data_IF_724713286371
#
_entry.id   IF_724713286371
#
_cell.length_a   1.000
_cell.length_b   1.000
_cell.length_c   1.000
_cell.angle_alpha   90.00
_cell.angle_beta   90.00
_cell.angle_gamma   90.00
#
_symmetry.space_group_name_H-M   'P 1'
#
loop_
_entity.id
_entity.type
_entity.pdbx_description
1 polymer ?
#
# COMPACT_ATOMS: atom_id res chain seq x y z
N UNK A 1 -8.05 13.69 23.68
CA UNK A 1 -7.03 12.62 23.97
C UNK A 1 -5.70 13.47 23.18
N UNK A 2 -5.71 13.97 22.03
CA UNK A 2 -5.02 14.31 21.21
C UNK A 2 -4.54 16.11 22.18
N UNK A 3 -5.74 16.80 21.77
CA UNK A 3 -5.75 18.23 22.37
C UNK A 3 -5.35 18.70 23.66
N UNK A 4 -5.24 17.68 24.23
CA UNK A 4 -4.93 17.60 26.01
C UNK A 4 -3.86 17.38 26.07
N UNK A 5 -3.45 16.44 25.55
CA UNK A 5 -2.48 15.80 25.95
C UNK A 5 -1.07 16.00 24.53
N UNK A 6 -1.26 16.75 23.58
CA UNK A 6 -0.18 16.43 22.51
C UNK A 6 -0.08 15.21 21.82
N UNK A 7 0.90 15.56 21.01
CA UNK A 7 1.46 14.22 20.41
C UNK A 7 3.49 14.21 20.29
N UNK A 8 3.51 13.20 20.69
CA UNK A 8 5.56 12.92 20.95
C UNK A 8 5.69 12.52 19.32
N UNK A 9 6.31 13.46 18.94
CA UNK A 9 6.99 12.87 17.44
C UNK A 9 8.44 12.95 17.91
N UNK A 10 8.66 11.85 17.54
CA UNK A 10 10.51 11.28 18.03
C UNK A 10 11.12 11.06 16.69
N UNK A 11 11.68 11.64 16.14
CA UNK A 11 12.67 11.36 14.92
C UNK A 11 14.35 11.83 15.00
N UNK A 12 14.85 10.33 14.52
CA UNK A 12 16.22 10.54 14.24
C UNK A 12 16.44 11.44 13.28
N UNK A 13 15.85 12.17 12.31
CA UNK A 13 16.46 12.91 11.67
C UNK A 13 16.16 14.45 11.67
N UNK A 14 15.04 14.75 12.16
CA UNK A 14 14.43 16.22 12.91
C UNK A 14 14.30 16.63 14.58
N UNK A 15 14.92 15.91 15.01
CA UNK A 15 15.15 15.48 16.35
C UNK A 15 13.51 15.15 17.12
N UNK A 16 13.45 14.88 18.38
CA UNK A 16 12.15 14.90 19.12
C UNK A 16 11.88 16.04 19.58
N UNK A 17 10.22 15.78 19.09
CA UNK A 17 9.51 17.26 19.89
C UNK A 17 8.02 16.58 20.71
N UNK A 18 8.45 16.86 21.94
CA UNK A 18 7.62 16.64 22.61
C UNK A 18 6.39 17.55 23.13
N UNK A 19 4.83 16.74 23.19
CA UNK A 19 3.85 17.26 23.52
C UNK A 19 3.34 18.28 22.36
N UNK A 20 3.72 17.93 21.10
CA UNK A 20 2.80 18.96 19.65
C UNK A 20 1.96 19.33 20.05
N UNK A 21 1.22 20.89 19.83
CA UNK A 21 -0.34 20.47 19.88
C UNK A 21 -0.52 21.00 18.39
N UNK A 22 -1.57 20.33 17.91
CA UNK A 22 -2.53 21.16 16.52
C UNK A 22 -3.06 22.41 17.49
N UNK A 23 -3.43 23.30 16.23
CA UNK A 23 -4.22 24.23 16.83
C UNK A 23 -5.18 24.01 17.08
N UNK A 24 -5.77 23.23 15.75
CA UNK A 24 -7.35 22.72 15.74
C UNK A 24 -7.13 21.20 15.71
N UNK A 25 -7.80 20.31 17.00
CA UNK A 25 -8.30 19.25 16.63
C UNK A 25 -9.77 18.65 16.51
N UNK A 26 -10.31 18.05 15.49
CA UNK A 26 -11.77 18.52 15.37
C UNK A 26 -12.26 16.75 15.19
N UNK A 27 -13.59 16.37 15.40
CA UNK A 27 -14.28 15.42 14.94
C UNK A 27 -14.83 15.18 14.00
N UNK A 28 -15.30 16.26 13.19
CA UNK A 28 -16.37 16.05 11.86
C UNK A 28 -15.86 17.53 11.20
N UNK A 29 -15.70 17.16 9.55
CA UNK A 29 -16.07 18.83 8.94
C UNK A 29 -16.29 19.80 9.27
N UNK A 30 -17.87 19.47 9.86
CA UNK A 30 -18.51 20.74 10.50
C UNK A 30 -17.68 21.89 11.25
N UNK A 31 -16.73 21.16 12.16
CA UNK A 31 -16.40 22.01 12.92
C UNK A 31 -15.28 23.17 12.94
N UNK A 32 -14.64 22.89 10.88
CA UNK A 32 -14.03 23.71 10.69
C UNK A 32 -14.78 24.80 9.13
N UNK A 33 -15.73 24.53 9.46
CA UNK A 33 -16.92 25.28 8.41
C UNK A 33 -16.08 26.62 8.23
N UNK A 34 -16.02 27.15 7.55
CA UNK A 34 -15.51 29.07 7.44
C UNK A 34 -14.06 28.49 7.12
N UNK A 35 -13.19 28.08 7.86
CA UNK A 35 -11.67 27.72 7.41
C UNK A 35 -11.45 27.83 5.61
N UNK A 36 -10.34 28.28 5.62
CA UNK A 36 -9.73 28.09 4.24
C UNK A 36 -7.76 27.98 4.56
N UNK A 37 -7.84 26.71 3.97
CA UNK A 37 -6.67 25.65 3.59
C UNK A 37 -6.02 26.25 2.82
N UNK A 38 -4.65 26.18 2.93
CA UNK A 38 -3.61 26.31 1.26
C UNK A 38 -3.23 25.14 1.32
N UNK A 39 -3.18 23.87 2.26
CA UNK A 39 -3.06 22.68 1.94
C UNK A 39 -4.04 22.17 3.01
N UNK A 40 -4.36 20.36 2.28
CA UNK A 40 -5.04 19.56 2.86
C UNK A 40 -3.96 18.14 2.87
N UNK A 41 -3.61 17.54 4.50
CA UNK A 41 -2.73 16.41 3.71
C UNK A 41 -3.22 15.28 4.55
N UNK A 42 -3.92 14.42 3.44
CA UNK A 42 -4.45 13.48 3.68
C UNK A 42 -3.46 12.01 4.13
N UNK A 43 -3.44 11.93 5.91
CA UNK A 43 -2.52 10.77 6.29
C UNK A 43 -4.02 9.74 6.62
N UNK A 44 -4.65 9.20 6.73
CA UNK A 44 -5.80 8.55 6.66
C UNK A 44 -5.81 7.23 6.29
N UNK A 45 -6.37 6.12 6.86
CA UNK A 45 -6.05 4.96 5.60
C UNK A 45 -6.78 4.91 4.44
N UNK A 46 -6.31 4.25 3.85
CA UNK A 46 -7.29 4.42 2.18
C UNK A 46 -8.04 2.98 2.39
N UNK A 47 -9.16 2.94 2.50
CA UNK A 47 -9.95 2.06 1.96
C UNK A 47 -11.63 2.35 1.38
N UNK A 48 -11.40 1.93 0.19
CA UNK A 48 -11.78 2.65 -1.05
C UNK A 48 -13.65 1.97 -1.06
N UNK A 49 -13.87 0.88 -1.04
CA UNK A 49 -14.21 -0.10 -0.26
C UNK A 49 -15.59 -0.19 0.77
N UNK A 50 -14.83 0.70 1.77
CA UNK A 50 -15.94 1.46 3.03
C UNK A 50 -16.23 2.61 2.66
N UNK A 51 -15.38 3.73 2.67
CA UNK A 51 -15.42 5.27 2.06
C UNK A 51 -14.88 6.01 0.77
N UNK A 52 -14.74 5.83 -0.21
CA UNK A 52 -13.99 6.96 -1.04
C UNK A 52 -13.62 7.97 -0.42
N UNK A 53 -12.05 8.56 -0.88
CA UNK A 53 -10.95 9.79 -0.36
C UNK A 53 -11.79 10.93 -0.89
N UNK A 54 -12.38 10.95 -1.81
CA UNK A 54 -13.08 11.88 -2.07
C UNK A 54 -13.99 12.34 -1.36
N UNK A 55 -14.82 11.70 -0.66
CA UNK A 55 -15.83 11.79 0.31
C UNK A 55 -15.85 11.96 1.23
N UNK A 56 -14.45 11.64 2.12
CA UNK A 56 -14.05 12.15 3.13
C UNK A 56 -13.28 13.94 3.12
N UNK A 57 -12.67 13.99 1.64
CA UNK A 57 -11.71 15.46 1.62
C UNK A 57 -12.71 16.58 1.06
N UNK A 58 -13.97 16.11 0.52
CA UNK A 58 -15.04 17.03 -0.55
C UNK A 58 -15.65 17.81 0.83
N UNK A 59 -16.25 17.46 1.93
CA UNK A 59 -16.70 17.94 2.96
C UNK A 59 -15.25 19.62 3.60
N UNK A 60 -14.36 19.32 3.71
CA UNK A 60 -13.26 20.30 3.71
C UNK A 60 -13.08 21.61 2.76
N UNK A 61 -13.27 21.02 1.60
CA UNK A 61 -13.41 21.96 0.42
C UNK A 61 -14.48 22.86 0.00
N UNK A 62 -15.84 23.20 0.98
CA UNK A 62 -16.91 23.99 0.87
C UNK A 62 -16.41 25.26 0.31
N UNK A 63 -17.67 25.80 -0.64
CA UNK A 63 -17.44 27.17 -1.67
C UNK A 63 -17.74 28.25 -0.74
N UNK A 64 -16.29 29.04 -0.86
CA UNK A 64 -16.30 30.77 -0.74
C UNK A 64 -15.94 30.65 -1.71
N UNK A 65 -15.97 32.36 -2.47
CA UNK A 65 -15.02 32.79 -3.41
C UNK A 65 -13.97 33.10 -2.94
N UNK A 66 -13.16 32.11 -3.52
CA UNK A 66 -11.27 31.71 -3.45
C UNK A 66 -10.81 32.45 -4.54
N UNK A 67 -10.22 32.92 -4.31
CA UNK A 67 -8.76 33.55 -5.29
C UNK A 67 -8.24 32.38 -5.86
N UNK A 68 -8.14 31.29 -4.86
CA UNK A 68 -6.88 30.46 -5.09
C UNK A 68 -7.06 29.21 -4.15
N UNK A 69 -6.89 27.88 -5.03
CA UNK A 69 -7.24 26.57 -4.69
C UNK A 69 -6.48 26.33 -3.43
N UNK A 70 -7.11 25.10 -3.21
CA UNK A 70 -6.25 24.44 -1.76
C UNK A 70 -4.93 23.18 -2.44
N UNK A 71 -3.98 23.25 -2.21
CA UNK A 71 -3.33 21.87 -2.46
C UNK A 71 -3.97 20.70 -1.74
N UNK A 72 -4.18 18.80 -2.39
CA UNK A 72 -4.16 17.93 -1.63
C UNK A 72 -2.93 17.43 -2.02
N UNK A 73 -1.92 16.98 -0.50
CA UNK A 73 -1.63 15.92 -0.37
C UNK A 73 -1.77 14.83 0.10
N UNK A 74 -1.71 13.57 -0.35
CA UNK A 74 -1.77 12.12 -0.12
C UNK A 74 -0.22 11.64 0.39
N UNK A 75 -0.38 10.87 1.33
CA UNK A 75 0.69 10.27 1.85
C UNK A 75 -0.09 9.09 2.65
N UNK A 76 -0.71 8.47 1.92
CA UNK A 76 -1.68 7.31 2.09
C UNK A 76 -0.71 6.00 1.31
N UNK A 77 -0.89 4.95 1.83
CA UNK A 77 -0.23 3.53 0.76
C UNK A 77 -1.20 3.31 -0.19
N UNK A 78 -0.66 3.03 -1.15
CA UNK A 78 -1.52 2.10 -2.54
C UNK A 78 -1.13 2.83 -3.37
N UNK A 79 -1.41 2.19 -5.00
CA UNK A 79 -1.37 2.57 -5.97
C UNK A 79 -2.61 3.62 -6.55
N UNK A 80 -2.42 4.28 -7.58
CA UNK A 80 -3.67 4.75 -7.93
C UNK A 80 -4.72 5.70 -7.66
N UNK A 81 -3.72 6.70 -6.33
CA UNK A 81 -4.64 6.96 -5.35
C UNK A 81 -4.92 8.66 -5.82
N UNK A 82 -3.93 8.80 -6.67
CA UNK A 82 -3.22 10.35 -6.98
C UNK A 82 -3.25 10.62 -8.38
N UNK A 83 -4.36 10.23 -9.55
CA UNK A 83 -4.27 10.63 -11.13
C UNK A 83 -3.96 12.17 -11.02
N UNK A 84 -4.27 12.88 -10.51
CA UNK A 84 -4.09 14.44 -10.07
C UNK A 84 -3.06 14.84 -10.00
N UNK A 85 -2.50 13.65 -8.62
CA UNK A 85 -0.82 14.41 -8.31
C UNK A 85 0.26 13.90 -9.54
N UNK A 86 -0.01 12.84 -10.45
CA UNK A 86 1.12 12.86 -11.26
C UNK A 86 1.28 13.56 -11.78
N UNK A 87 0.15 14.33 -12.80
CA UNK A 87 0.27 15.44 -13.49
C UNK A 87 0.89 16.53 -12.97
N UNK A 88 0.83 16.77 -11.85
CA UNK A 88 1.05 18.34 -10.96
C UNK A 88 2.79 17.98 -10.26
N UNK A 89 3.16 16.83 -9.98
CA UNK A 89 4.49 16.41 -8.77
C UNK A 89 5.42 15.89 -10.03
N UNK A 90 4.70 14.89 -11.27
CA UNK A 90 6.21 13.68 -11.92
C UNK A 90 5.93 14.65 -13.11
N UNK A 91 5.31 14.64 -14.00
CA UNK A 91 5.43 15.29 -14.97
C UNK A 91 5.56 17.01 -15.26
N UNK A 92 6.48 17.10 -14.56
CA UNK A 92 6.75 18.63 -14.72
C UNK A 92 8.76 18.83 -15.27
N UNK A 93 9.41 19.41 -15.61
CA UNK A 93 10.34 20.29 -15.91
C UNK A 93 11.12 19.91 -15.11
N UNK A 94 11.08 20.31 -13.25
CA UNK A 94 11.99 19.82 -12.54
C UNK A 94 11.06 18.82 -10.97
N UNK A 95 11.23 17.51 -11.51
CA UNK A 95 10.52 16.62 -10.61
C UNK A 95 10.60 16.17 -8.95
N UNK A 96 9.76 16.77 -8.08
CA UNK A 96 9.86 16.55 -6.89
C UNK A 96 9.79 15.06 -5.84
N UNK A 97 8.85 14.00 -6.81
CA UNK A 97 9.17 13.07 -6.27
C UNK A 97 9.04 12.23 -8.20
N UNK A 98 9.72 11.03 -7.74
CA UNK A 98 9.79 9.99 -8.66
C UNK A 98 8.39 8.82 -9.19
N UNK A 99 8.20 8.54 -8.28
CA UNK A 99 6.80 7.55 -7.65
C UNK A 99 6.75 6.73 -6.61
N UNK A 100 5.27 6.88 -6.43
CA UNK A 100 5.02 6.24 -4.73
C UNK A 100 4.33 4.72 -5.54
N UNK A 101 5.52 3.67 -5.76
CA UNK A 101 5.01 1.83 -5.75
C UNK A 101 5.18 1.69 -4.30
N UNK A 102 4.51 1.42 -3.63
CA UNK A 102 4.51 0.31 -2.65
C UNK A 102 5.03 -0.70 -2.76
N UNK A 103 6.02 -0.84 -3.61
CA UNK A 103 6.40 -2.56 -4.08
C UNK A 103 7.01 -3.25 -2.78
N UNK A 104 7.14 -2.90 -1.39
CA UNK A 104 7.49 -3.45 -0.14
C UNK A 104 5.89 -4.26 0.58
N UNK A 105 4.72 -3.15 0.50
CA UNK A 105 3.59 -3.77 1.08
C UNK A 105 2.82 -4.78 0.11
N UNK A 106 2.89 -4.45 -1.30
CA UNK A 106 2.87 -5.62 -1.82
C UNK A 106 3.48 -6.82 -2.16
N UNK A 107 4.01 -6.85 -1.85
CA UNK A 107 5.56 -8.35 -2.05
C UNK A 107 5.36 -8.51 -0.28
N UNK A 108 6.45 -7.98 0.77
CA UNK A 108 6.76 -8.38 1.99
C UNK A 108 5.41 -8.41 2.72
N UNK A 109 4.68 -7.15 2.45
CA UNK A 109 2.91 -6.84 3.37
C UNK A 109 2.04 -8.25 3.27
N UNK A 110 2.24 -8.32 2.05
CA UNK A 110 1.03 -9.60 0.95
C UNK A 110 1.50 -11.44 1.99
N UNK A 111 3.35 -11.13 1.52
CA UNK A 111 2.75 -12.57 2.38
C UNK A 111 3.39 -12.93 3.85
N UNK A 112 3.53 -11.69 4.24
CA UNK A 112 3.19 -11.55 6.07
C UNK A 112 1.94 -11.15 6.35
N UNK A 113 1.37 -11.12 5.67
CA UNK A 113 -0.48 -11.19 6.19
C UNK A 113 -1.10 -12.41 5.68
N UNK A 114 -0.45 -13.35 4.59
CA UNK A 114 -0.91 -14.77 4.14
C UNK A 114 -0.27 -15.50 5.08
N UNK A 115 0.66 -15.22 5.04
CA UNK A 115 1.42 -16.01 6.42
C UNK A 115 0.71 -15.97 8.21
N UNK A 116 0.24 -14.42 8.19
CA UNK A 116 0.05 -14.66 9.28
C UNK A 116 0.89 -14.64 10.30
N UNK A 117 2.30 -13.83 9.78
CA UNK A 117 3.66 -13.64 10.55
C UNK A 117 4.20 -12.81 10.46
N UNK A 118 5.04 -12.19 11.33
CA UNK A 118 5.93 -10.87 11.41
C UNK A 118 7.09 -11.29 10.33
N UNK A 119 7.34 -10.18 9.95
CA UNK A 119 8.51 -9.75 9.00
C UNK A 119 9.88 -11.11 8.81
N UNK A 120 10.29 -11.31 10.13
CA UNK A 120 11.41 -11.87 10.78
C UNK A 120 11.14 -13.30 10.54
N UNK A 121 9.64 -13.93 10.75
CA UNK A 121 9.40 -15.25 10.73
C UNK A 121 9.42 -15.86 9.06
N UNK A 122 8.82 -15.19 8.16
CA UNK A 122 9.06 -15.60 6.56
C UNK A 122 10.65 -14.77 6.18
N UNK A 123 11.72 -14.77 6.67
CA UNK A 123 12.82 -14.14 6.69
C UNK A 123 13.51 -15.61 7.48
N UNK A 124 13.57 -16.18 7.69
CA UNK A 124 14.16 -16.95 8.41
C UNK A 124 15.06 -18.06 7.23
N UNK A 125 16.20 -18.76 8.29
CA UNK A 125 17.32 -19.57 7.07
C UNK A 125 16.21 -20.29 6.36
N UNK A 126 14.95 -21.23 7.17
CA UNK A 126 14.14 -22.36 6.81
C UNK A 126 13.09 -21.82 5.66
N UNK A 127 12.43 -20.39 5.82
CA UNK A 127 11.56 -19.86 5.28
C UNK A 127 12.16 -19.31 3.69
N UNK A 128 12.85 -18.43 3.46
CA UNK A 128 13.79 -17.71 2.71
C UNK A 128 13.62 -18.78 1.51
N UNK A 129 13.78 -20.16 1.31
CA UNK A 129 13.62 -20.50 -0.02
C UNK A 129 12.67 -20.80 -0.52
N UNK A 130 11.01 -21.23 0.32
CA UNK A 130 9.70 -20.52 -0.28
C UNK A 130 9.68 -19.29 -0.33
N UNK A 131 10.09 -18.45 0.25
CA UNK A 131 9.42 -16.77 0.47
C UNK A 131 10.24 -16.09 -0.55
N UNK A 132 11.16 -16.14 -0.82
CA UNK A 132 12.05 -15.02 -1.53
C UNK A 132 11.48 -15.08 -3.16
N UNK A 133 11.43 -16.16 -3.66
CA UNK A 133 10.71 -16.49 -5.06
C UNK A 133 9.49 -15.91 -5.50
N UNK A 134 8.77 -16.14 -4.64
CA UNK A 134 7.42 -15.30 -4.53
C UNK A 134 7.38 -13.88 -4.33
N UNK A 135 8.22 -13.07 -3.59
CA UNK A 135 8.16 -11.85 -3.22
C UNK A 135 8.69 -11.47 -4.39
N UNK A 136 9.71 -12.02 -4.70
CA UNK A 136 10.45 -11.44 -5.87
C UNK A 136 9.29 -11.26 -7.45
N UNK A 137 8.75 -12.65 -7.47
CA UNK A 137 7.43 -12.73 -8.53
C UNK A 137 6.27 -11.89 -8.36
N UNK A 138 6.12 -11.49 -7.02
CA UNK A 138 5.16 -10.42 -6.77
C UNK A 138 5.40 -8.80 -7.11
N UNK A 139 6.70 -8.56 -6.93
CA UNK A 139 7.30 -7.23 -7.12
C UNK A 139 7.56 -7.01 -8.92
N UNK A 140 8.13 -8.21 -9.77
CA UNK A 140 8.11 -8.49 -10.96
C UNK A 140 6.44 -8.12 -11.33
N UNK A 141 5.49 -8.93 -11.39
CA UNK A 141 4.09 -8.09 -11.51
C UNK A 141 3.91 -7.41 -11.55
N UNK A 142 3.91 -6.20 -10.62
CA UNK A 142 4.11 -5.27 -10.30
C UNK A 142 4.86 -4.10 -11.29
N UNK A 143 6.21 -4.30 -11.26
CA UNK A 143 6.98 -4.00 -12.24
C UNK A 143 6.62 -4.37 -13.90
N UNK A 144 6.10 -5.34 -14.51
CA UNK A 144 5.24 -5.63 -15.73
C UNK A 144 3.60 -4.82 -15.79
N UNK A 145 3.09 -4.62 -14.97
CA UNK A 145 2.43 -3.78 -14.86
C UNK A 145 2.44 -1.87 -15.26
N UNK A 146 3.21 -1.25 -14.47
CA UNK A 146 3.73 -0.53 -14.30
C UNK A 146 4.66 0.17 -15.88
N UNK A 147 5.27 -1.23 -16.30
CA UNK A 147 5.95 -1.07 -17.59
C UNK A 147 4.77 -0.70 -18.44
N UNK A 148 3.25 -1.54 -18.81
CA UNK A 148 2.85 -1.36 -19.38
C UNK A 148 1.92 -0.17 -19.42
N UNK A 149 1.44 0.48 -18.67
CA UNK A 149 0.74 1.58 -18.20
C UNK A 149 1.73 2.73 -18.62
N UNK A 150 3.52 2.14 -19.09
CA UNK A 150 4.42 3.33 -19.38
C UNK A 150 5.16 4.02 -18.96
N UNK A 151 5.78 3.14 -17.55
CA UNK A 151 6.38 3.65 -16.59
C UNK A 151 8.17 3.22 -17.21
N UNK A 152 8.79 4.10 -17.98
CA UNK A 152 9.92 3.80 -18.55
C UNK A 152 10.93 3.70 -17.04
N UNK A 153 12.16 2.80 -17.38
CA UNK A 153 13.17 2.76 -16.49
C UNK A 153 14.13 3.59 -16.11
N UNK A 154 13.50 4.61 -16.49
CA UNK A 154 14.15 6.36 -15.40
C UNK A 154 13.15 6.56 -14.74
N UNK A 155 12.13 5.86 -14.56
CA UNK A 155 11.18 6.72 -13.30
C UNK A 155 11.09 5.66 -12.63
N UNK A 156 11.27 4.31 -13.01
CA UNK A 156 10.71 3.02 -12.38
C UNK A 156 11.96 2.08 -12.72
N UNK A 157 13.43 1.95 -11.97
CA UNK A 157 14.54 1.32 -12.01
C UNK A 157 14.13 -0.09 -11.91
N UNK A 158 14.29 -1.15 -12.88
CA UNK A 158 14.24 -2.12 -12.40
C UNK A 158 15.20 -2.98 -10.98
N UNK A 159 16.57 -2.23 -11.16
CA UNK A 159 17.54 -1.94 -9.66
C UNK A 159 16.29 -1.43 -8.87
N UNK A 160 15.19 -0.75 -8.41
CA UNK A 160 15.08 -0.48 -7.34
C UNK A 160 14.46 -2.15 -6.70
N UNK A 161 13.81 -2.91 -7.44
CA UNK A 161 13.17 -4.15 -6.49
C UNK A 161 14.39 -5.08 -5.80
N UNK A 162 15.61 -5.18 -7.09
CA UNK A 162 16.71 -5.92 -5.89
C UNK A 162 16.96 -5.00 -4.52
N UNK A 163 17.44 -3.32 -4.56
CA UNK A 163 17.63 -2.50 -3.21
C UNK A 163 16.10 -2.66 -2.53
N UNK A 164 15.34 -3.27 -3.20
CA UNK A 164 13.94 -3.08 -2.18
C UNK A 164 13.79 -4.57 -1.50
N UNK A 165 14.07 -5.60 -2.61
CA UNK A 165 14.69 -6.97 -2.12
C UNK A 165 15.63 -7.06 -0.70
N UNK A 166 16.57 -6.72 -1.46
CA UNK A 166 17.65 -6.36 0.30
C UNK A 166 17.24 -5.73 1.33
N UNK A 167 16.87 -4.86 1.00
CA UNK A 167 16.30 -4.08 2.67
C UNK A 167 15.72 -5.04 3.84
N UNK A 168 14.77 -5.77 2.96
CA UNK A 168 14.28 -6.90 3.89
C UNK A 168 15.85 -7.71 4.16
N UNK A 169 16.40 -8.64 3.37
CA UNK A 169 17.39 -9.14 3.91
C UNK A 169 18.02 -8.84 5.05
N UNK A 170 18.77 -7.16 4.82
CA UNK A 170 19.44 -6.85 6.25
C UNK A 170 18.99 -7.53 7.30
N UNK A 171 17.67 -7.51 7.52
CA UNK A 171 16.83 -8.15 8.90
C UNK A 171 16.76 -9.62 8.78
N UNK A 172 17.41 -10.59 7.70
CA UNK A 172 17.41 -12.25 8.39
C UNK A 172 18.13 -12.49 9.17
N UNK A 173 18.42 -13.22 9.49
CA UNK A 173 19.41 -14.14 10.25
C UNK A 173 20.27 -14.65 9.55
N UNK A 174 19.60 -15.50 8.23
CA UNK A 174 20.49 -16.07 7.05
C UNK A 174 21.42 -15.95 6.55
N UNK A 175 22.50 -16.57 6.27
CA UNK A 175 23.93 -16.39 5.54
C UNK A 175 23.47 -16.44 3.97
N UNK A 176 22.85 -15.14 3.66
CA UNK A 176 22.61 -15.13 1.84
C UNK A 176 23.42 -15.33 1.08
N UNK A 177 23.52 -16.62 -0.03
CA UNK A 177 25.27 -16.62 -0.77
C UNK A 177 24.74 -16.00 -1.82
N UNK A 178 25.43 -15.26 -2.19
CA UNK A 178 25.46 -14.40 -3.45
C UNK A 178 25.82 -15.10 -4.85
N UNK A 179 24.58 -15.20 -5.52
CA UNK A 179 24.42 -15.71 -6.92
C UNK A 179 25.86 -15.91 -7.88
N UNK A 180 26.48 -14.10 -7.80
CA UNK A 180 27.92 -14.08 -8.42
C UNK A 180 29.00 -14.33 -8.33
N UNK A 181 29.49 -14.69 -7.01
CA UNK A 181 30.17 -15.15 -6.21
C UNK A 181 29.62 -16.31 -5.01
N UNK A 182 29.97 -17.75 -5.15
CA UNK A 182 29.73 -18.69 -4.26
C UNK A 182 30.44 -18.19 -2.86
N UNK A 183 30.96 -17.89 -3.08
CA UNK A 183 32.13 -17.90 -1.89
C UNK A 183 31.68 -16.46 -1.16
N UNK A 184 31.04 -15.44 -1.79
CA UNK A 184 30.48 -14.05 -1.07
C UNK A 184 29.49 -14.24 -0.25
N UNK A 185 28.93 -13.83 0.72
CA UNK A 185 27.64 -13.82 1.37
C UNK A 185 27.25 -12.05 1.35
N UNK A 186 26.07 -12.37 1.36
CA UNK A 186 25.47 -10.85 1.93
C UNK A 186 25.36 -10.52 3.49
N UNK A 187 26.06 -9.57 3.45
CA UNK A 187 26.69 -9.10 5.01
C UNK A 187 25.35 -8.46 5.55
N UNK A 188 25.04 -9.22 6.82
CA UNK A 188 23.79 -8.69 7.32
C UNK A 188 23.92 -7.82 8.97
N UNK A 189 25.25 -7.45 8.49
CA UNK A 189 25.86 -6.78 9.89
C UNK A 189 25.58 -5.47 10.50
N UNK A 190 24.51 -4.73 9.38
CA UNK A 190 24.10 -3.16 9.77
C UNK A 190 23.04 -4.07 10.63
N UNK A 191 22.55 -2.44 11.84
CA UNK A 191 21.43 -2.95 12.33
C UNK A 191 19.98 -2.98 11.72
N UNK A 192 19.26 -4.11 11.68
CA UNK A 192 18.51 -4.37 11.56
C UNK A 192 17.20 -2.97 10.49
N UNK A 193 16.40 -3.11 9.43
CA UNK A 193 15.81 -1.90 9.29
C UNK A 193 14.90 -1.24 9.51
N UNK A 194 14.21 -2.95 10.38
CA UNK A 194 13.51 -2.78 10.51
C UNK A 194 13.18 -3.76 11.79
N UNK A 195 12.69 -3.51 13.17
CA UNK A 195 12.81 -4.54 13.99
C UNK A 195 12.34 -6.12 13.96
N UNK A 196 12.49 -6.73 14.78
CA UNK A 196 12.35 -8.33 14.13
C UNK A 196 10.78 -8.55 14.75
N UNK A 197 10.31 -7.63 15.61
CA UNK A 197 8.66 -7.90 15.58
C UNK A 197 8.02 -7.34 14.78
N UNK A 198 8.71 -6.30 13.89
CA UNK A 198 7.71 -5.55 13.20
C UNK A 198 7.00 -6.54 11.83
N UNK A 199 5.73 -6.51 11.95
CA UNK A 199 4.31 -6.11 11.08
C UNK A 199 4.03 -5.37 10.53
N UNK A 200 3.90 -5.81 9.09
CA UNK A 200 3.10 -4.55 8.16
C UNK A 200 1.79 -4.20 8.35
N UNK A 201 1.37 -2.79 8.32
CA UNK A 201 0.19 -2.54 8.78
C UNK A 201 -1.14 -3.30 8.50
N UNK A 202 -0.68 -3.52 7.01
CA UNK A 202 -2.24 -4.86 6.32
C UNK A 202 -2.05 -5.99 7.36
N UNK A 203 -1.13 -6.43 8.01
CA UNK A 203 -1.28 -7.89 8.63
C UNK A 203 -1.60 -6.93 10.10
N UNK A 204 -1.16 -6.01 10.63
CA UNK A 204 -1.64 -5.91 11.76
C UNK A 204 -3.76 -5.46 11.54
N UNK A 205 -3.95 -4.76 10.76
CA UNK A 205 -5.02 -4.96 10.41
C UNK A 205 -6.12 -6.19 10.51
N UNK A 206 -5.69 -6.96 9.94
CA UNK A 206 -5.82 -8.81 9.82
C UNK A 206 -6.22 -9.12 11.08
N UNK A 207 -5.17 -8.70 11.53
CA UNK A 207 -5.11 -9.61 13.39
C UNK A 207 -6.28 -8.94 14.11
N UNK A 208 -6.54 -7.21 13.70
CA UNK A 208 -7.08 -6.76 14.93
C UNK A 208 -8.60 -6.87 14.11
N UNK A 209 -8.89 -7.75 13.15
CA UNK A 209 -10.37 -7.32 12.16
C UNK A 209 -10.69 -6.07 11.95
N UNK A 210 -10.27 -5.97 11.53
CA UNK A 210 -9.94 -3.99 11.01
C UNK A 210 -10.31 -4.38 9.31
N UNK A 211 -11.10 -3.35 8.21
CA UNK A 211 -10.84 -3.20 7.21
C UNK A 211 -9.57 -2.83 6.66
N UNK A 212 -8.87 -3.34 6.26
CA UNK A 212 -7.77 -3.53 5.72
C UNK A 212 -7.50 -2.22 4.13
N UNK A 213 -6.23 -2.28 3.90
CA UNK A 213 -6.42 -1.04 2.80
C UNK A 213 -6.17 -2.36 1.29
N UNK A 214 -6.99 -3.36 1.16
CA UNK A 214 -6.76 -4.09 0.01
C UNK A 214 -6.74 -4.17 -1.71
N UNK A 215 -7.55 -3.02 -1.61
CA UNK A 215 -7.94 -2.67 -2.86
C UNK A 215 -6.78 -1.43 -3.46
N UNK A 216 -6.38 -0.07 -2.70
CA UNK A 216 -5.36 0.85 -3.03
C UNK A 216 -4.00 -0.35 -3.25
N UNK A 217 -3.61 -1.19 -2.12
CA UNK A 217 -2.40 -2.39 -2.86
C UNK A 217 -2.33 -3.00 -3.71
N UNK A 218 -3.47 -3.83 -3.48
CA UNK A 218 -3.29 -4.88 -4.95
C UNK A 218 -4.31 -4.67 -5.94
N UNK A 219 -5.63 -4.17 -5.42
CA UNK A 219 -6.58 -4.08 -6.72
C UNK A 219 -6.44 -3.09 -7.65
N UNK A 220 -6.24 -1.81 -7.43
CA UNK A 220 -5.65 -1.05 -8.51
C UNK A 220 -4.71 -1.43 -9.22
N UNK A 221 -3.94 -2.51 -9.01
CA UNK A 221 -2.61 -2.96 -9.50
C UNK A 221 -2.99 -3.86 -10.51
N UNK A 222 -4.07 -4.95 -9.76
CA UNK A 222 -4.86 -6.14 -10.64
C UNK A 222 -5.93 -5.33 -11.85
N UNK A 223 -6.52 -4.23 -11.45
CA UNK A 223 -7.00 -3.35 -12.29
C UNK A 223 -6.56 -2.81 -13.75
N UNK A 224 -4.99 -2.24 -13.30
CA UNK A 224 -4.44 -1.51 -14.51
C UNK A 224 -3.74 -3.23 -15.21
N UNK A 225 -2.99 -3.55 -14.53
CA UNK A 225 -3.03 -5.07 -15.64
C UNK A 225 -3.76 -6.10 -16.36
N UNK A 226 -5.20 -5.48 -15.73
CA UNK A 226 -6.25 -6.51 -16.78
C UNK A 226 -6.30 -4.87 -17.86
N UNK A 227 -6.40 -3.88 -17.68
CA UNK A 227 -6.32 -2.85 -18.63
C UNK A 227 -5.64 -2.45 -19.67
N UNK A 228 -4.39 -3.50 -19.42
CA UNK A 228 -2.99 -3.09 -20.59
C UNK A 228 -2.53 -4.72 -20.98
N UNK A 229 -3.12 -5.94 -20.41
CA UNK A 229 -3.32 -7.08 -20.75
C UNK A 229 -2.03 -7.81 -20.65
N UNK A 230 -2.05 -7.48 -18.89
CA UNK A 230 -0.64 -7.91 -17.98
C UNK A 230 -1.28 -8.46 -16.97
N UNK A 231 -0.92 -10.24 -17.27
CA UNK A 231 -0.97 -11.36 -16.52
C UNK A 231 -0.42 -10.59 -14.63
N UNK A 232 -0.79 -10.99 -13.97
CA UNK A 232 -0.66 -10.75 -12.25
C UNK A 232 -1.10 -11.83 -11.16
N UNK A 233 -0.97 -13.03 -11.94
CA UNK A 233 -1.08 -14.28 -11.21
C UNK A 233 -1.08 -14.38 -10.02
N UNK A 234 0.19 -13.88 -9.19
CA UNK A 234 0.13 -14.01 -7.50
C UNK A 234 -0.22 -13.05 -7.27
N UNK A 235 -1.05 -12.01 -7.51
CA UNK A 235 -1.80 -10.53 -6.95
C UNK A 235 -3.03 -11.37 -6.87
N UNK A 236 -3.60 -11.40 -7.81
CA UNK A 236 -4.99 -12.46 -7.97
C UNK A 236 -4.92 -13.68 -6.73
N UNK A 237 -3.96 -13.90 -6.26
CA UNK A 237 -3.92 -15.14 -5.45
C UNK A 237 -4.04 -14.24 -4.20
N UNK A 238 -3.45 -13.24 -3.90
CA UNK A 238 -3.37 -12.15 -2.90
C UNK A 238 -4.80 -11.73 -2.57
N UNK A 239 -5.20 -11.07 -3.48
CA UNK A 239 -6.86 -10.87 -3.61
C UNK A 239 -8.08 -12.25 -3.35
N UNK A 240 -7.87 -12.89 -3.73
CA UNK A 240 -8.88 -13.86 -3.96
C UNK A 240 -8.63 -14.79 -2.06
N UNK A 241 -7.04 -14.57 -2.17
CA UNK A 241 -7.47 -14.88 -0.54
C UNK A 241 -7.91 -14.39 0.84
N UNK A 242 -7.72 -12.91 0.74
CA UNK A 242 -7.65 -11.84 1.54
C UNK A 242 -9.44 -11.08 1.64
N UNK A 243 -9.97 -10.92 -0.06
CA UNK A 243 -11.01 -10.31 -0.13
C UNK A 243 -12.26 -11.08 0.91
N UNK A 244 -12.94 -12.51 1.04
CA UNK A 244 -13.78 -12.86 1.98
C UNK A 244 -13.59 -12.53 3.31
N UNK A 245 -11.96 -12.22 3.26
CA UNK A 245 -11.74 -11.54 4.92
C UNK A 245 -12.17 -10.14 4.95
N UNK A 246 -11.90 -9.58 4.00
CA UNK A 246 -12.20 -7.71 4.07
C UNK A 246 -13.63 -7.68 4.16
N UNK A 247 -14.55 -8.83 3.08
CA UNK A 247 -15.90 -8.48 3.13
C UNK A 247 -16.53 -8.15 4.48
N UNK A 248 -15.54 -8.93 5.37
CA UNK A 248 -16.63 -9.60 7.12
C UNK A 248 -16.01 -8.39 7.96
N UNK A 249 -14.76 -8.00 7.73
CA UNK A 249 -14.72 -6.73 8.27
C UNK A 249 -15.64 -5.30 8.28
N UNK A 250 -15.18 -5.62 6.65
CA UNK A 250 -16.42 -4.23 5.97
C UNK A 250 -17.71 -4.46 7.20
N UNK A 251 -18.71 -5.32 7.00
CA UNK A 251 -19.81 -5.68 6.96
C UNK A 251 -19.91 -5.52 8.57
N UNK A 252 -19.19 -6.04 9.06
CA UNK A 252 -18.70 -6.16 11.13
C UNK A 252 -18.73 -4.69 11.56
N UNK A 253 -17.73 -3.17 10.41
CA UNK A 253 -17.16 -2.10 11.24
C UNK A 253 -18.78 -1.34 10.83
N UNK A 254 -19.63 -1.98 9.69
CA UNK A 254 -20.99 -1.33 9.09
C UNK A 254 -22.03 -1.62 10.24
N UNK A 255 -21.74 -2.76 10.96
CA UNK A 255 -22.65 -3.47 12.06
C UNK A 255 -24.00 -3.67 10.95
N UNK A 256 -23.54 -4.59 9.94
CA UNK A 256 -24.27 -4.79 8.73
C UNK A 256 -23.91 -6.36 9.43
N UNK A 257 -24.77 -7.67 9.56
CA UNK A 257 -24.75 -8.78 9.01
C UNK A 257 -24.15 -8.93 7.79
N UNK A 258 -23.73 -10.38 7.90
CA UNK A 258 -23.24 -10.39 6.84
C UNK A 258 -24.69 -10.81 5.54
N UNK A 259 -24.63 -9.85 4.55
CA UNK A 259 -25.52 -10.40 3.73
C UNK A 259 -25.33 -11.57 3.39
N UNK A 260 -25.92 -12.91 3.21
CA UNK A 260 -25.56 -14.23 2.84
C UNK A 260 -26.15 -14.39 1.07
N UNK A 261 -26.19 -12.96 0.47
CA UNK A 261 -26.96 -13.71 -0.83
C UNK A 261 -26.64 -12.15 -1.84
N UNK A 262 -25.72 -10.71 -1.71
CA UNK A 262 -25.51 -10.47 -2.87
C UNK A 262 -25.74 -10.99 -4.35
N UNK A 263 -26.72 -10.83 -4.90
CA UNK A 263 -26.89 -10.92 -6.29
C UNK A 263 -26.23 -10.38 -7.12
N UNK A 264 -25.09 -10.19 -7.22
CA UNK A 264 -23.98 -9.62 -8.12
C UNK A 264 -23.57 -10.72 -8.77
N UNK A 265 -23.44 -10.13 -10.42
CA UNK A 265 -23.26 -11.17 -11.64
C UNK A 265 -21.53 -11.21 -11.76
N UNK A 266 -21.56 -12.60 -11.87
CA UNK A 266 -20.40 -12.88 -11.98
C UNK A 266 -20.10 -13.73 -13.39
N UNK A 267 -18.75 -13.17 -13.70
CA UNK A 267 -18.77 -14.08 -15.43
C UNK A 267 -17.96 -15.09 -14.82
N UNK A 268 -18.92 -16.03 -16.31
CA UNK A 268 -18.47 -17.49 -16.31
C UNK A 268 -16.99 -17.14 -16.69
N UNK A 269 -16.92 -16.57 -17.45
CA UNK A 269 -15.49 -15.79 -18.56
C UNK A 269 -14.15 -15.77 -17.79
N UNK A 270 -12.71 -15.97 -17.14
CA UNK A 270 -12.32 -15.34 -16.02
C UNK A 270 -11.72 -14.11 -16.28
N UNK A 271 -11.49 -13.75 -17.82
CA UNK A 271 -11.10 -12.27 -17.66
C UNK A 271 -11.80 -11.49 -17.87
N UNK A 272 -13.14 -11.54 -17.52
CA UNK A 272 -14.97 -10.54 -17.28
C UNK A 272 -14.00 -10.16 -15.61
N UNK A 273 -13.78 -11.01 -14.90
CA UNK A 273 -14.30 -10.63 -13.42
C UNK A 273 -12.21 -10.46 -13.06
N UNK A 274 -12.41 -9.42 -12.23
CA UNK A 274 -11.44 -8.76 -11.08
C UNK A 274 -10.57 -9.40 -11.25
N UNK A 275 -10.63 -10.46 -10.46
CA UNK A 275 -9.15 -11.51 -10.67
C UNK A 275 -9.41 -13.03 -11.34
N UNK A 276 -9.14 -12.40 -12.58
CA UNK A 276 -9.29 -13.23 -13.95
C UNK A 276 -8.37 -13.26 -14.56
N UNK A 277 -7.39 -13.68 -15.53
CA UNK A 277 -7.16 -14.12 -16.73
C UNK A 277 -6.40 -15.47 -17.21
N UNK A 278 -7.10 -16.14 -16.59
CA UNK A 278 -6.59 -17.52 -16.89
C UNK A 278 -7.15 -18.07 -18.37
N UNK A 279 -6.65 -18.55 -19.41
CA UNK A 279 -7.16 -18.64 -19.93
C UNK A 279 -8.59 -20.30 -20.40
N UNK A 280 -9.04 -20.18 -20.63
CA UNK A 280 -10.30 -21.28 -20.74
C UNK A 280 -9.60 -22.47 -22.15
N UNK A 281 -9.05 -23.56 -21.36
CA UNK A 281 -9.35 -24.74 -22.74
C UNK A 281 -10.72 -24.70 -23.11
N UNK A 282 -10.50 -24.53 -24.49
CA UNK A 282 -11.72 -24.55 -25.41
C UNK A 282 -12.23 -25.91 -25.58
#
# INVERSE_FOLDING_TARGET
MVRQNGIDIISGKFGNHKQYRPDHVVHSPDQVKGLQFDYIVCTYKCVSDMQPSSDVIYPYLEKMDRVKLPYIVLIQNGVDIEKGVYDTLVNTNNPLARAIITLWNTSWGALSTLARAPLRDILTAEALPYTSGVVRGLMLEVLAVARAVGLNEHRLPAKLLDDTYRLALIGTPAKVRLSRNPDTFFDTKEDAFLPGYFKPSILVDLEHGRPMELDPIFGNIVKLGRKHNVDTPRLDMVLASLKPTQLRFICNARGEQAETQQSNIYDALPSLNVTGNAPILS
#
